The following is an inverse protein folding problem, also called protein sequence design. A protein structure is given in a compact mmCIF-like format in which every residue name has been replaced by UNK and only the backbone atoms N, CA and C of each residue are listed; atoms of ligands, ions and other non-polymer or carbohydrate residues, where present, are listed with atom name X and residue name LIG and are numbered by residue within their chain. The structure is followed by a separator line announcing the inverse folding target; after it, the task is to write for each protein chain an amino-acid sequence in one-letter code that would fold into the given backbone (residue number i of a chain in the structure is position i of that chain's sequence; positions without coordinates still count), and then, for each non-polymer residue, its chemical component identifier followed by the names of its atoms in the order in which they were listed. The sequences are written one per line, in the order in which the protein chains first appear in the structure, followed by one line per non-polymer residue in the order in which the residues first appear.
data_IF_051245933898
#
_entry.id   IF_051245933898
#
_cell.length_a   1.000
_cell.length_b   1.000
_cell.length_c   1.000
_cell.angle_alpha   90.00
_cell.angle_beta   90.00
_cell.angle_gamma   90.00
#
_symmetry.space_group_name_H-M   'P 1'
#
loop_
_entity.id
_entity.type
_entity.pdbx_description
1 polymer ?
#
# COMPACT_ATOMS: atom_id res chain seq x y z
N UNK A 1 14.38 11.63 -8.30
CA UNK A 1 12.95 11.18 -8.13
C UNK A 1 12.27 10.62 -9.10
N UNK A 2 12.54 10.39 -10.35
CA UNK A 2 11.26 9.93 -11.33
C UNK A 2 12.03 8.88 -11.44
N UNK A 3 12.97 8.28 -11.52
CA UNK A 3 13.68 7.20 -11.53
C UNK A 3 13.64 5.83 -10.12
N UNK A 4 13.21 6.35 -9.30
CA UNK A 4 12.61 5.72 -8.08
C UNK A 4 10.62 5.76 -8.15
N UNK A 5 10.12 6.57 -8.77
CA UNK A 5 9.18 6.34 -9.05
C UNK A 5 9.21 5.29 -10.43
N UNK A 6 9.50 5.18 -11.39
CA UNK A 6 9.88 4.49 -12.50
C UNK A 6 9.73 3.02 -11.61
N UNK A 7 10.71 2.59 -11.13
CA UNK A 7 11.21 1.44 -10.52
C UNK A 7 10.63 0.87 -9.57
N UNK A 8 9.43 1.53 -8.94
CA UNK A 8 8.42 1.41 -7.31
C UNK A 8 7.24 1.30 -8.07
N UNK A 9 6.55 1.87 -9.41
CA UNK A 9 5.41 2.36 -9.65
C UNK A 9 4.44 1.22 -9.83
N UNK A 10 4.35 0.02 -9.91
CA UNK A 10 3.78 -1.05 -9.57
C UNK A 10 3.60 -1.42 -7.83
N UNK A 11 4.72 -0.94 -7.25
CA UNK A 11 4.39 -1.04 -5.93
C UNK A 11 3.71 0.06 -5.46
N UNK A 12 3.59 1.34 -5.75
CA UNK A 12 2.67 2.49 -5.40
C UNK A 12 1.08 2.31 -5.95
N UNK A 13 1.32 1.57 -7.17
CA UNK A 13 0.20 1.46 -7.42
C UNK A 13 -0.89 0.39 -6.84
N UNK A 14 0.06 -0.36 -6.41
CA UNK A 14 -0.57 -1.61 -5.48
C UNK A 14 -1.35 -0.81 -4.22
N UNK A 15 -0.07 -0.11 -3.54
CA UNK A 15 -0.87 0.27 -2.38
C UNK A 15 -1.80 1.30 -2.44
N UNK A 16 -1.56 1.82 -3.35
CA UNK A 16 -2.91 3.11 -3.64
C UNK A 16 -4.41 2.28 -3.16
N UNK A 17 -4.22 0.83 -4.42
CA UNK A 17 -5.68 0.11 -4.54
C UNK A 17 -5.57 -0.53 -3.54
N UNK A 18 -4.64 -1.09 -2.74
CA UNK A 18 -4.92 -1.60 -1.06
C UNK A 18 -5.72 -0.76 -0.46
N UNK A 19 -5.14 0.47 -0.38
CA UNK A 19 -5.51 1.92 0.71
C UNK A 19 -6.89 1.61 0.50
N UNK A 20 -7.26 2.10 -0.99
CA UNK A 20 -8.60 2.20 -1.39
C UNK A 20 -9.58 1.33 -1.17
N UNK A 21 -9.18 -0.22 -1.51
CA UNK A 21 -9.81 -1.42 -0.69
C UNK A 21 -9.87 -1.31 1.11
N UNK A 22 -8.93 -1.15 1.51
CA UNK A 22 -8.86 -1.19 3.39
C UNK A 22 -10.49 0.05 3.51
N UNK A 23 -10.47 1.26 3.28
CA UNK A 23 -11.47 2.35 3.25
C UNK A 23 -13.15 1.69 2.83
N UNK A 24 -13.12 0.95 1.69
CA UNK A 24 -14.02 0.12 1.06
C UNK A 24 -14.85 -0.60 2.41
N UNK A 25 -14.10 -1.47 3.10
CA UNK A 25 -14.15 -2.59 3.64
C UNK A 25 -14.48 -2.49 5.02
N UNK A 26 -13.75 -1.02 5.42
CA UNK A 26 -14.13 -0.12 6.76
C UNK A 26 -14.83 -0.14 6.53
N UNK A 27 -15.68 1.29 5.42
CA UNK A 27 -17.48 1.77 5.12
C UNK A 27 -18.32 0.23 5.17
N UNK A 28 -17.87 -0.71 4.72
CA UNK A 28 -18.96 -2.04 4.89
C UNK A 28 -19.12 -2.89 6.05
N UNK A 29 -18.31 -2.61 6.98
CA UNK A 29 -18.28 -3.29 8.40
C UNK A 29 -17.37 -4.53 8.24
N UNK A 30 -17.00 -4.77 6.84
CA UNK A 30 -16.22 -6.13 6.92
C UNK A 30 -14.39 -6.22 7.68
N UNK A 31 -14.76 -6.06 9.02
CA UNK A 31 -13.85 -6.14 9.36
C UNK A 31 -12.48 -6.87 9.66
N UNK A 32 -12.62 -8.40 9.55
CA UNK A 32 -11.12 -9.40 8.86
C UNK A 32 -10.88 -9.13 7.49
N UNK A 33 -12.09 -8.59 6.55
CA UNK A 33 -11.27 -8.44 5.32
C UNK A 33 -10.28 -6.97 5.01
N UNK A 34 -11.34 -5.92 6.02
CA UNK A 34 -10.26 -4.74 6.34
C UNK A 34 -9.08 -5.06 6.92
N UNK A 35 -9.28 -5.87 8.07
CA UNK A 35 -7.38 -5.99 8.35
C UNK A 35 -6.29 -6.51 7.37
N UNK A 36 -7.15 -7.75 6.89
CA UNK A 36 -6.43 -7.96 5.50
C UNK A 36 -5.40 -6.98 4.49
N UNK A 37 -6.19 -6.28 4.10
CA UNK A 37 -6.09 -5.14 3.14
C UNK A 37 -4.72 -3.93 4.00
N UNK A 38 -5.39 -3.72 5.48
CA UNK A 38 -4.38 -3.20 6.19
C UNK A 38 -3.22 -3.22 6.20
N UNK A 39 -3.09 -4.81 6.51
CA UNK A 39 -2.08 -5.53 6.68
C UNK A 39 -1.20 -5.24 5.05
N UNK A 40 -1.63 -5.49 4.16
CA UNK A 40 -0.90 -5.89 2.87
C UNK A 40 -0.56 -3.70 2.81
N UNK A 41 -1.38 -2.89 2.77
CA UNK A 41 -0.92 -1.74 2.79
C UNK A 41 0.21 -1.03 3.60
N UNK A 42 0.52 -1.19 4.78
CA UNK A 42 1.19 -1.47 5.79
C UNK A 42 2.35 -2.16 5.24
N UNK A 43 2.48 -2.86 5.02
CA UNK A 43 3.64 -3.62 4.08
C UNK A 43 4.45 -2.86 3.07
N UNK A 44 3.25 -2.09 2.10
CA UNK A 44 3.85 -1.80 0.75
C UNK A 44 4.17 -0.62 1.26
N UNK A 45 3.79 0.29 2.30
CA UNK A 45 4.12 1.46 2.39
C UNK A 45 6.06 1.29 3.20
N UNK A 46 5.99 0.33 4.16
CA UNK A 46 7.28 -0.38 4.52
C UNK A 46 8.17 -0.67 3.55
N UNK A 47 7.96 -1.47 2.57
CA UNK A 47 8.93 -1.52 1.62
C UNK A 47 9.29 -0.27 0.33
N UNK A 48 8.36 0.87 0.20
CA UNK A 48 8.16 2.13 -0.51
C UNK A 48 9.52 2.59 0.71
N UNK A 49 8.90 2.68 1.59
CA UNK A 49 9.88 3.52 2.81
C UNK A 49 11.47 2.97 3.01
N UNK A 50 11.70 1.44 3.05
CA UNK A 50 13.13 1.49 3.10
C UNK A 50 13.82 1.49 1.94
N UNK A 51 13.32 1.47 0.62
CA UNK A 51 13.79 1.71 -0.49
C UNK A 51 14.10 3.27 -0.56
N UNK A 52 13.05 3.77 -0.04
CA UNK A 52 13.66 4.95 -0.45
C UNK A 52 14.51 5.41 0.41
N UNK A 53 14.52 5.36 1.75
CA UNK A 53 15.52 5.24 2.86
C UNK A 53 17.47 4.59 2.24
N UNK A 54 17.06 3.62 1.48
CA UNK A 54 18.65 2.76 1.29
C UNK A 54 18.92 3.13 -0.25
N UNK A 55 17.92 4.49 -0.75
CA UNK A 55 18.27 5.15 -1.98
C UNK A 55 19.07 6.52 -2.00
#
# INVERSE_FOLDING_TARGET
MLDFVKVHLSTILLTSATFVLTLIYLAESKWTITIVWALVTLINIARLAFAYFKK
#
